data_IF_387664895455
#
_entry.id   IF_387664895455
#
_cell.length_a   1.000
_cell.length_b   1.000
_cell.length_c   1.000
_cell.angle_alpha   90.00
_cell.angle_beta   90.00
_cell.angle_gamma   90.00
#
_symmetry.space_group_name_H-M   'P 1'
#
loop_
_entity.id
_entity.type
_entity.pdbx_description
1 polymer ?
#
# COMPACT_ATOMS: atom_id res chain seq x y z
N UNK A 1 4.29 2.80 -6.87
CA UNK A 1 5.36 1.33 -7.68
C UNK A 1 4.45 1.38 -8.94
N UNK A 2 2.52 1.44 -8.86
CA UNK A 2 2.44 1.34 -10.72
C UNK A 2 2.56 2.30 -11.09
N UNK A 3 2.89 3.65 -10.97
CA UNK A 3 3.13 5.00 -11.90
C UNK A 3 4.55 4.96 -11.45
N UNK A 4 5.24 4.37 -11.36
CA UNK A 4 6.88 4.08 -11.65
C UNK A 4 6.91 3.10 -12.79
N UNK A 5 6.36 2.01 -12.74
CA UNK A 5 6.65 1.21 -13.65
C UNK A 5 6.20 1.76 -14.87
N UNK A 6 5.04 2.46 -15.05
CA UNK A 6 4.26 3.14 -16.41
C UNK A 6 5.62 3.88 -16.79
N UNK A 7 6.35 4.80 -16.05
CA UNK A 7 7.25 5.76 -16.54
C UNK A 7 8.90 4.76 -16.99
N UNK A 8 8.72 3.89 -15.84
CA UNK A 8 10.34 3.38 -16.62
C UNK A 8 10.09 2.28 -17.43
N UNK A 9 8.71 1.16 -18.00
CA UNK A 9 8.68 0.93 -19.07
C UNK A 9 8.54 1.21 -19.87
N UNK A 10 7.41 1.98 -20.42
CA UNK A 10 6.85 2.90 -21.40
C UNK A 10 7.82 2.43 -22.92
N UNK A 11 8.60 2.80 -22.31
CA UNK A 11 9.49 3.65 -23.45
C UNK A 11 10.46 2.22 -23.72
N UNK A 12 10.33 1.57 -23.48
CA UNK A 12 11.37 0.07 -23.70
C UNK A 12 11.16 -0.83 -24.15
N UNK A 13 11.70 -1.63 -24.73
CA UNK A 13 11.15 -2.75 -25.96
C UNK A 13 11.49 -3.98 -25.14
N UNK A 14 11.50 -4.23 -23.56
CA UNK A 14 11.66 -5.18 -22.58
C UNK A 14 10.35 -5.59 -22.41
N UNK A 15 9.82 -6.95 -23.18
CA UNK A 15 8.67 -7.89 -22.82
C UNK A 15 8.35 -7.99 -21.10
N UNK A 16 7.50 -7.78 -20.47
CA UNK A 16 6.77 -7.46 -18.95
C UNK A 16 6.08 -7.99 -18.73
N UNK A 17 5.66 -8.40 -17.73
CA UNK A 17 4.60 -9.28 -17.28
C UNK A 17 4.32 -9.16 -15.63
N UNK A 18 3.04 -9.10 -15.65
CA UNK A 18 2.45 -8.72 -14.18
C UNK A 18 2.16 -10.13 -13.11
N UNK A 19 2.64 -9.96 -12.31
CA UNK A 19 2.41 -10.87 -10.90
C UNK A 19 2.14 -10.42 -9.79
N UNK A 20 1.12 -11.05 -9.36
CA UNK A 20 0.28 -10.60 -7.81
C UNK A 20 1.61 -11.05 -6.72
N UNK A 21 1.80 -10.09 -5.67
CA UNK A 21 2.61 -10.40 -4.09
C UNK A 21 1.98 -12.17 -3.92
N UNK A 22 3.47 -12.79 -4.20
CA UNK A 22 3.18 -14.21 -3.76
C UNK A 22 2.32 -14.79 -2.34
N UNK A 23 1.31 -15.96 -2.21
CA UNK A 23 1.00 -16.07 -0.82
C UNK A 23 2.04 -16.90 0.03
N UNK A 24 2.10 -15.96 1.35
CA UNK A 24 2.99 -16.79 2.13
C UNK A 24 2.68 -18.46 2.33
N UNK A 25 1.55 -19.19 1.94
CA UNK A 25 1.87 -20.53 2.35
C UNK A 25 0.61 -21.07 1.80
N UNK A 26 0.24 -22.44 1.57
CA UNK A 26 -0.86 -22.98 0.84
C UNK A 26 -2.06 -22.56 1.72
N UNK A 27 -2.32 -21.99 2.94
CA UNK A 27 -3.36 -21.63 3.85
C UNK A 27 -4.12 -20.18 3.84
N UNK A 28 -3.20 -19.70 3.23
CA UNK A 28 -3.64 -18.12 2.75
C UNK A 28 -4.55 -18.37 1.46
N UNK A 29 -5.57 -18.72 1.88
CA UNK A 29 -6.71 -18.38 0.62
C UNK A 29 -7.29 -17.75 -0.63
N UNK A 30 -6.56 -16.31 0.26
CA UNK A 30 -6.79 -14.96 -0.74
C UNK A 30 -5.48 -14.41 -1.46
N UNK A 31 -5.23 -13.90 -1.81
CA UNK A 31 -3.86 -12.82 -2.45
C UNK A 31 -4.52 -11.55 -1.45
N UNK A 32 -2.94 -10.99 -1.17
CA UNK A 32 -3.51 -9.71 -0.37
C UNK A 32 -2.16 -8.99 -1.29
N UNK A 33 -2.35 -7.28 -1.12
CA UNK A 33 -1.65 -6.91 -1.89
C UNK A 33 -2.07 -5.47 -0.80
N UNK A 34 -0.52 -5.01 -0.39
CA UNK A 34 -0.39 -4.03 0.93
C UNK A 34 -0.20 -2.37 -0.38
N UNK A 35 -1.36 -1.97 -0.05
CA UNK A 35 -1.34 -0.79 -0.21
C UNK A 35 -0.45 0.42 0.74
N UNK A 36 0.46 1.65 0.06
CA UNK A 36 0.83 2.24 1.09
C UNK A 36 0.01 3.35 0.65
N UNK A 37 -1.10 3.69 1.09
CA UNK A 37 -2.05 5.01 0.60
C UNK A 37 -1.59 6.41 1.92
N UNK A 38 -1.62 7.44 0.27
CA UNK A 38 -1.35 8.89 0.59
C UNK A 38 -2.83 9.25 1.62
N UNK A 39 -2.80 9.02 2.71
CA UNK A 39 -3.88 9.65 3.81
C UNK A 39 -3.93 11.61 3.18
N UNK A 40 -5.20 11.86 3.18
CA UNK A 40 -5.56 13.32 3.08
C UNK A 40 -5.46 13.97 4.44
N UNK A 41 -5.26 14.87 4.76
CA UNK A 41 -5.74 15.05 6.45
C UNK A 41 -6.35 16.79 6.32
N UNK A 42 -6.92 17.05 6.81
CA UNK A 42 -7.54 18.16 6.63
C UNK A 42 -7.26 18.70 8.23
N UNK A 43 -6.78 19.94 8.52
CA UNK A 43 -5.97 20.82 9.68
C UNK A 43 -7.08 20.80 10.04
N UNK A 44 -7.28 21.24 11.23
CA UNK A 44 -8.61 21.49 12.42
C UNK A 44 -8.87 23.05 12.39
N UNK A 45 -7.81 23.90 12.15
CA UNK A 45 -7.93 25.19 11.67
C UNK A 45 -8.86 25.92 10.93
N UNK A 46 -9.32 25.22 10.08
CA UNK A 46 -10.53 24.93 8.74
C UNK A 46 -11.92 24.24 9.21
N UNK A 47 -11.94 23.94 10.35
CA UNK A 47 -13.08 23.18 11.06
C UNK A 47 -14.39 24.07 10.52
N UNK A 48 -14.36 25.33 10.33
CA UNK A 48 -15.31 26.40 9.95
C UNK A 48 -15.64 25.84 8.18
N UNK A 49 -14.73 24.97 7.53
CA UNK A 49 -15.09 25.11 5.95
C UNK A 49 -15.10 23.43 5.86
N UNK A 50 -14.96 22.48 7.44
CA UNK A 50 -15.37 21.49 7.10
C UNK A 50 -16.43 20.43 5.76
N UNK A 51 -17.75 20.89 6.08
CA UNK A 51 -18.61 20.66 5.37
C UNK A 51 -18.20 20.71 3.77
N UNK A 52 -18.00 21.60 3.34
CA UNK A 52 -17.20 22.33 2.08
C UNK A 52 -16.06 21.18 1.94
N UNK A 53 -15.02 21.28 2.37
CA UNK A 53 -14.15 20.29 1.93
C UNK A 53 -14.46 18.91 2.12
N UNK A 54 -15.25 18.94 2.71
CA UNK A 54 -15.80 17.07 2.89
C UNK A 54 -16.81 16.55 1.20
N UNK A 55 -17.44 18.02 0.98
CA UNK A 55 -17.78 17.78 -0.07
C UNK A 55 -17.75 17.78 -1.42
N UNK A 56 -16.14 18.68 -1.38
CA UNK A 56 -15.35 18.71 -2.63
C UNK A 56 -14.80 17.53 -2.48
N UNK A 57 -13.72 17.04 -1.08
CA UNK A 57 -12.97 15.57 -1.17
C UNK A 57 -14.30 14.53 -1.52
N UNK A 58 -15.63 14.27 -1.27
CA UNK A 58 -16.21 13.12 -2.18
C UNK A 58 -16.27 13.48 -3.56
N UNK A 59 -16.74 14.43 -3.86
CA UNK A 59 -16.54 14.74 -5.44
C UNK A 59 -15.40 14.44 -5.99
N UNK A 60 -14.41 15.00 -5.75
CA UNK A 60 -13.12 14.64 -6.01
C UNK A 60 -12.38 12.83 -6.69
N UNK A 61 -13.02 12.21 -5.15
CA UNK A 61 -12.94 10.60 -5.34
C UNK A 61 -13.85 9.76 -6.10
N UNK A 62 -15.28 10.41 -6.35
CA UNK A 62 -16.42 10.27 -7.02
C UNK A 62 -15.86 10.40 -8.84
N UNK A 63 -15.14 11.45 -8.74
CA UNK A 63 -14.59 11.60 -10.51
C UNK A 63 -13.56 10.60 -10.74
N UNK A 64 -12.33 10.37 -9.76
CA UNK A 64 -11.04 9.21 -9.89
C UNK A 64 -11.56 8.34 -9.87
N UNK A 65 -12.68 8.22 -9.20
CA UNK A 65 -13.53 6.36 -9.72
C UNK A 65 -13.87 6.16 -10.47
N UNK A 66 -14.62 7.32 -11.31
CA UNK A 66 -15.24 7.48 -12.75
C UNK A 66 -14.84 7.28 -13.73
N UNK A 67 -13.65 8.26 -13.73
CA UNK A 67 -12.83 8.14 -15.18
C UNK A 67 -11.40 7.96 -14.70
N UNK A 68 -10.62 8.12 -13.57
CA UNK A 68 -9.23 8.26 -13.19
C UNK A 68 -8.84 6.70 -13.41
N UNK A 69 -9.49 6.15 -12.50
CA UNK A 69 -9.78 4.82 -12.04
C UNK A 69 -9.28 3.66 -13.67
N UNK A 70 -10.48 3.97 -14.25
CA UNK A 70 -10.80 3.21 -15.38
C UNK A 70 -9.33 3.65 -16.63
N UNK A 71 -9.21 5.11 -16.72
CA UNK A 71 -8.40 5.51 -17.62
C UNK A 71 -7.08 5.34 -17.31
N UNK A 72 -6.46 4.79 -16.38
CA UNK A 72 -5.19 4.23 -15.71
C UNK A 72 -5.23 2.96 -15.69
N UNK A 73 -6.40 2.14 -15.41
CA UNK A 73 -5.97 0.33 -15.23
C UNK A 73 -6.29 -0.15 -16.61
N UNK A 74 -7.78 0.35 -16.98
CA UNK A 74 -8.09 -0.25 -18.42
C UNK A 74 -7.54 0.31 -19.91
N UNK A 75 -7.25 1.88 -19.78
CA UNK A 75 -6.68 1.81 -20.87
C UNK A 75 -5.04 2.17 -20.89
N UNK A 76 -4.92 2.55 -19.70
CA UNK A 76 -3.19 2.53 -19.73
C UNK A 76 -2.53 1.27 -19.34
N UNK A 77 -2.88 0.84 -18.38
CA UNK A 77 -2.09 -0.66 -17.70
C UNK A 77 -2.17 -1.72 -18.77
N UNK A 78 -3.85 -1.82 -18.46
CA UNK A 78 -3.95 -3.17 -19.51
C UNK A 78 -4.05 -3.01 -21.00
N UNK A 79 -4.26 -1.85 -21.77
CA UNK A 79 -4.66 -1.40 -23.34
C UNK A 79 -2.99 -1.07 -23.85
N UNK A 80 -2.22 -0.80 -22.70
CA UNK A 80 -0.64 -0.18 -23.31
C UNK A 80 0.83 -0.71 -22.85
N UNK A 81 0.59 -1.55 -21.68
CA UNK A 81 1.40 -2.08 -20.96
C UNK A 81 1.29 -3.45 -20.71
N UNK A 82 0.29 -4.16 -21.00
CA UNK A 82 -0.09 -5.47 -20.97
C UNK A 82 -0.02 -6.10 -22.31
N UNK A 83 0.75 -7.13 -22.15
CA UNK A 83 1.51 -8.07 -23.09
C UNK A 83 0.32 -9.31 -23.28
N UNK A 84 -0.26 -9.63 -22.23
CA UNK A 84 -1.22 -10.85 -22.59
C UNK A 84 -2.48 -10.93 -21.48
N UNK A 85 -3.87 -11.78 -21.88
CA UNK A 85 -4.61 -11.41 -21.35
C UNK A 85 -4.52 -12.11 -19.63
N UNK A 86 -3.37 -12.95 -19.10
CA UNK A 86 -3.33 -12.95 -17.87
C UNK A 86 -2.73 -12.09 -17.17
N UNK A 87 -1.74 -10.92 -17.88
CA UNK A 87 -2.03 -9.71 -17.07
C UNK A 87 -2.97 -8.86 -17.08
N UNK A 88 -3.88 -8.58 -18.10
CA UNK A 88 -5.68 -8.12 -17.57
C UNK A 88 -6.26 -9.07 -16.57
N UNK A 89 -5.99 -10.18 -16.52
CA UNK A 89 -6.53 -10.65 -14.70
C UNK A 89 -5.83 -10.04 -13.54
N UNK A 90 -4.68 -10.19 -13.85
CA UNK A 90 -3.71 -9.78 -12.35
C UNK A 90 -3.97 -8.67 -11.97
N UNK A 91 -4.05 -7.56 -13.18
CA UNK A 91 -4.25 -6.41 -13.18
C UNK A 91 -5.54 -6.11 -12.29
N UNK A 92 -6.67 -6.75 -12.35
CA UNK A 92 -7.72 -6.75 -12.23
C UNK A 92 -8.23 -7.17 -10.50
N UNK A 93 -7.57 -8.18 -10.07
CA UNK A 93 -7.17 -8.70 -8.69
C UNK A 93 -5.89 -7.64 -8.08
N UNK A 94 -5.25 -7.19 -8.37
CA UNK A 94 -4.22 -6.02 -7.55
C UNK A 94 -5.19 -5.23 -6.74
N UNK A 95 -5.91 -4.20 -7.55
CA UNK A 95 -6.55 -3.32 -6.63
C UNK A 95 -7.81 -3.95 -5.91
N UNK A 96 -8.49 -5.46 -6.24
CA UNK A 96 -9.52 -5.77 -5.79
C UNK A 96 -9.13 -6.66 -4.23
N UNK A 97 -7.81 -6.73 -4.85
CA UNK A 97 -7.34 -7.63 -3.13
C UNK A 97 -6.36 -6.57 -2.19
N UNK A 98 -6.40 -5.24 -2.79
CA UNK A 98 -6.10 -4.55 -1.65
C UNK A 98 -6.62 -4.55 -0.51
N UNK A 99 -5.70 -4.28 0.92
CA UNK A 99 -5.18 -4.05 2.14
C UNK A 99 -4.45 -2.89 2.49
N UNK A 100 -5.10 -2.08 4.09
CA UNK A 100 -4.12 -1.43 4.46
C UNK A 100 -3.22 -2.64 5.82
N UNK A 101 -1.97 -2.72 5.66
CA UNK A 101 -1.40 -2.97 6.96
C UNK A 101 -0.85 -1.94 7.46
N UNK A 102 -1.44 -2.38 9.13
CA UNK A 102 -0.93 -1.33 10.28
C UNK A 102 0.28 -1.37 10.28
N UNK A 103 1.05 -2.06 10.37
CA UNK A 103 2.33 -1.96 10.42
C UNK A 103 3.17 -1.21 9.58
N UNK A 104 2.49 -1.51 8.89
CA UNK A 104 3.41 -0.68 7.37
C UNK A 104 3.23 0.59 7.14
N UNK A 105 1.79 1.28 7.36
CA UNK A 105 1.48 2.67 7.80
C UNK A 105 1.49 3.08 8.52
N UNK A 106 2.41 2.62 9.98
CA UNK A 106 2.68 3.51 10.83
C UNK A 106 4.03 2.96 11.40
N UNK A 107 5.26 2.67 9.91
CA UNK A 107 6.36 1.88 10.61
C UNK A 107 7.11 3.04 10.88
N UNK A 108 7.08 4.37 10.64
CA UNK A 108 8.01 5.33 11.14
C UNK A 108 7.42 5.54 13.10
N UNK A 109 6.21 5.26 13.27
CA UNK A 109 6.15 5.30 14.69
C UNK A 109 6.77 4.33 15.63
N UNK A 110 6.54 2.91 14.76
CA UNK A 110 6.52 1.88 15.06
C UNK A 110 8.26 1.23 14.81
N UNK A 111 9.27 2.14 15.34
CA UNK A 111 10.47 2.09 14.69
C UNK A 111 11.11 0.82 14.70
N UNK A 112 11.02 -0.32 15.30
CA UNK A 112 11.24 -1.74 14.83
C UNK A 112 10.87 -2.41 13.58
N UNK A 113 9.99 -2.01 13.06
CA UNK A 113 9.54 -2.48 11.85
C UNK A 113 10.30 -1.94 10.79
N UNK A 114 10.91 -0.71 10.82
CA UNK A 114 12.05 -0.75 10.14
C UNK A 114 13.44 -1.39 9.89
N UNK A 115 13.66 -2.29 11.16
CA UNK A 115 14.16 -2.95 10.96
C UNK A 115 14.32 -4.36 10.09
N UNK A 116 12.96 -4.72 10.21
CA UNK A 116 12.24 -5.76 9.65
C UNK A 116 12.56 -5.93 8.15
N UNK A 117 11.87 -4.58 7.02
CA UNK A 117 11.95 -3.98 6.01
C UNK A 117 13.33 -4.07 6.03
N UNK A 118 14.54 -3.63 6.32
CA UNK A 118 15.95 -3.48 5.78
C UNK A 118 15.95 -4.81 5.70
N UNK A 119 16.21 -5.84 6.42
CA UNK A 119 16.67 -7.55 6.25
C UNK A 119 15.89 -7.95 4.92
N UNK A 120 14.89 -7.79 4.64
CA UNK A 120 14.30 -7.87 2.94
C UNK A 120 14.83 -6.90 1.92
N UNK A 121 15.37 -6.09 2.34
CA UNK A 121 16.12 -4.99 1.17
C UNK A 121 17.26 -5.53 0.90
N UNK A 122 18.09 -5.28 2.12
CA UNK A 122 19.56 -6.19 2.44
C UNK A 122 20.15 -7.50 2.34
N UNK A 123 20.59 -7.84 1.31
CA UNK A 123 21.47 -9.16 1.51
C UNK A 123 22.57 -9.10 2.26
N UNK A 124 21.76 -9.39 3.14
CA UNK A 124 22.50 -9.77 4.68
C UNK A 124 22.86 -11.20 5.04
N UNK A 125 23.32 -11.75 5.84
CA UNK A 125 23.62 -12.85 6.79
C UNK A 125 23.40 -12.81 7.91
N UNK A 126 22.38 -11.93 7.84
CA UNK A 126 21.74 -12.12 9.48
C UNK A 126 20.25 -12.20 9.38
N UNK A 127 20.69 -13.63 10.61
CA UNK A 127 19.26 -14.41 10.46
C UNK A 127 17.98 -13.71 11.06
N UNK A 128 17.19 -13.29 10.39
CA UNK A 128 15.53 -12.77 10.71
C UNK A 128 15.36 -13.27 12.29
N UNK A 129 15.35 -14.31 12.98
CA UNK A 129 14.86 -14.73 14.18
C UNK A 129 16.28 -14.24 15.08
N UNK A 130 17.21 -14.05 14.78
CA UNK A 130 18.23 -13.13 15.72
C UNK A 130 18.12 -12.08 15.67
N UNK A 131 17.52 -11.08 14.79
CA UNK A 131 17.28 -9.88 14.58
C UNK A 131 15.40 -8.99 15.54
N UNK A 132 14.68 -10.59 15.21
CA UNK A 132 13.47 -9.98 16.34
C UNK A 132 13.42 -10.76 17.11
N UNK A 133 14.16 -11.37 17.77
CA UNK A 133 14.61 -11.54 19.40
C UNK A 133 15.04 -10.07 20.07
N UNK A 134 16.14 -9.39 19.13
CA UNK A 134 16.68 -8.64 19.98
C UNK A 134 15.45 -7.19 20.00
N UNK A 135 14.20 -7.26 19.12
CA UNK A 135 13.74 -6.33 18.56
C UNK A 135 12.50 -6.21 19.29
N UNK A 136 12.01 -7.15 19.00
CA UNK A 136 10.24 -8.07 19.47
C UNK A 136 9.55 -6.72 20.67
N UNK A 137 10.66 -7.35 21.94
CA UNK A 137 9.98 -6.36 23.15
C UNK A 137 9.87 -5.14 22.68
N UNK A 138 10.61 -4.15 22.11
CA UNK A 138 10.32 -2.73 21.66
C UNK A 138 9.72 -2.61 20.87
N UNK A 139 9.11 -3.66 19.82
CA UNK A 139 8.17 -3.79 19.18
C UNK A 139 6.77 -3.49 19.49
N UNK A 140 6.94 -4.68 20.70
CA UNK A 140 5.41 -4.84 21.39
C UNK A 140 5.24 -3.37 22.09
N UNK A 141 5.74 -3.12 22.92
CA UNK A 141 5.72 -1.48 23.54
C UNK A 141 5.30 -0.88 22.47
N UNK A 142 6.20 -0.48 21.21
CA UNK A 142 5.81 0.71 20.84
C UNK A 142 4.39 0.19 19.85
N UNK A 143 3.96 -0.65 19.34
CA UNK A 143 2.65 -0.99 18.94
C UNK A 143 1.53 -0.61 20.09
N UNK A 144 1.39 -1.06 21.39
CA UNK A 144 1.10 -0.87 22.42
C UNK A 144 0.79 0.75 22.89
N UNK A 145 1.70 1.32 22.76
CA UNK A 145 1.67 2.82 22.81
C UNK A 145 0.54 3.07 21.87
N UNK A 146 1.36 2.76 20.53
CA UNK A 146 0.65 3.36 20.02
C UNK A 146 -0.93 3.27 19.56
N UNK A 147 -1.66 1.52 19.65
CA UNK A 147 -3.42 1.60 19.93
C UNK A 147 -3.65 2.56 21.04
N UNK A 148 -2.63 2.42 22.05
CA UNK A 148 -3.18 3.39 23.41
C UNK A 148 -3.45 4.90 22.77
N UNK A 149 -2.60 5.41 21.83
CA UNK A 149 -2.94 6.76 21.88
C UNK A 149 -4.09 7.00 20.31
N UNK A 150 -4.11 5.70 20.06
CA UNK A 150 -5.52 6.00 18.84
C UNK A 150 -6.59 5.50 19.38
N UNK A 151 -7.19 4.84 20.53
CA UNK A 151 -8.21 4.74 21.37
C UNK A 151 -8.35 5.44 22.51
N UNK A 152 -7.52 6.88 22.47
CA UNK A 152 -7.73 8.02 23.29
C UNK A 152 -8.34 9.78 22.17
N UNK A 153 -8.42 9.22 21.20
CA UNK A 153 -8.26 10.13 19.74
C UNK A 153 -9.97 10.40 20.03
N UNK A 154 -10.41 11.58 20.18
CA UNK A 154 -12.01 11.49 19.82
C UNK A 154 -12.68 11.13 18.59
N UNK A 155 -13.97 10.25 18.84
CA UNK A 155 -14.57 9.39 17.78
C UNK A 155 -15.13 10.72 17.10
#
# INVERSE_FOLDING_TARGET
MFREVCTIIRDTDIVNGFLPVPKLDENQKEYKTVSVDILWAVPAIHSEKIEMIGAVTEALSCQHYNYVRPAFFDTTMKGKLSDSPEDAKVLDMIPATRSIDFGYSYYQVITPMQYLMDLTNKVTTTSLASTYKKISASLEKQMNDAVAKIEKLPG
#
